data_IF_680343083709
#
_entry.id   IF_680343083709
#
_cell.length_a   1.000
_cell.length_b   1.000
_cell.length_c   1.000
_cell.angle_alpha   90.00
_cell.angle_beta   90.00
_cell.angle_gamma   90.00
#
_symmetry.space_group_name_H-M   'P 1'
#
loop_
_entity.id
_entity.type
_entity.pdbx_description
1 polymer ?
#
# COMPACT_ATOMS: atom_id res chain seq x y z
N UNK A 1 -2.58 -46.01 -51.29
CA UNK A 1 -1.98 -46.15 -50.49
C UNK A 1 -2.06 -46.86 -49.17
N UNK A 2 -1.16 -47.62 -48.33
CA UNK A 2 -1.62 -48.78 -47.42
C UNK A 2 -1.87 -48.51 -45.86
N UNK A 3 -2.42 -48.99 -45.27
CA UNK A 3 -3.32 -48.91 -44.41
C UNK A 3 -2.50 -48.18 -43.01
N UNK A 4 -1.05 -48.12 -43.01
CA UNK A 4 -0.22 -47.82 -42.63
C UNK A 4 0.26 -46.35 -42.78
N UNK A 5 0.01 -45.64 -43.91
CA UNK A 5 0.29 -44.18 -44.08
C UNK A 5 -1.11 -43.27 -43.85
N UNK A 6 -2.16 -43.83 -43.94
CA UNK A 6 -3.87 -43.50 -43.06
C UNK A 6 -3.59 -43.39 -41.53
N UNK A 7 -2.99 -43.92 -40.86
CA UNK A 7 -2.60 -44.25 -39.34
C UNK A 7 -1.74 -43.01 -39.07
N UNK A 8 -0.18 -42.93 -40.00
CA UNK A 8 0.06 -41.98 -39.48
C UNK A 8 -0.10 -40.56 -40.36
N UNK A 9 -1.12 -40.10 -41.01
CA UNK A 9 -1.64 -39.14 -41.33
C UNK A 9 -2.71 -38.92 -40.27
N UNK A 10 -3.34 -39.74 -39.32
CA UNK A 10 -4.19 -39.29 -38.37
C UNK A 10 -3.73 -39.33 -37.14
N UNK A 11 -2.38 -39.95 -36.19
CA UNK A 11 -1.74 -39.19 -35.62
C UNK A 11 -1.28 -37.66 -35.57
N UNK A 12 -0.78 -37.18 -36.82
CA UNK A 12 -0.22 -35.89 -37.40
C UNK A 12 -1.35 -34.96 -36.68
N UNK A 13 -2.50 -35.54 -37.56
CA UNK A 13 -3.61 -34.35 -37.96
C UNK A 13 -4.08 -34.13 -36.74
N UNK A 14 -4.22 -35.21 -35.75
CA UNK A 14 -4.78 -35.20 -34.23
C UNK A 14 -3.85 -34.34 -33.09
N UNK A 15 -2.90 -34.71 -33.42
CA UNK A 15 -1.96 -33.75 -32.95
C UNK A 15 -1.50 -32.46 -33.56
N UNK A 16 -2.06 -31.85 -34.57
CA UNK A 16 -1.66 -30.36 -34.93
C UNK A 16 -3.36 -29.81 -34.39
N UNK A 17 -4.41 -30.48 -34.59
CA UNK A 17 -5.28 -30.25 -34.00
C UNK A 17 -5.55 -29.96 -32.84
N UNK A 18 -4.95 -30.61 -31.93
CA UNK A 18 -4.86 -30.92 -30.76
C UNK A 18 -4.00 -29.83 -30.16
N UNK A 19 -2.77 -29.06 -30.56
CA UNK A 19 -2.47 -27.98 -30.28
C UNK A 19 -2.53 -26.86 -30.90
N UNK A 20 -3.62 -26.70 -31.80
CA UNK A 20 -4.00 -25.13 -32.14
C UNK A 20 -5.52 -25.59 -31.37
N UNK A 21 -6.14 -26.45 -30.74
CA UNK A 21 -7.16 -26.24 -29.73
C UNK A 21 -6.51 -25.73 -28.45
N UNK A 22 -5.56 -26.48 -27.74
CA UNK A 22 -5.15 -26.13 -26.99
C UNK A 22 -4.21 -24.09 -26.70
N UNK A 23 -4.02 -24.10 -28.03
CA UNK A 23 -3.40 -22.73 -27.86
C UNK A 23 -4.44 -21.63 -28.11
N UNK A 24 -5.82 -22.07 -28.73
CA UNK A 24 -6.58 -21.14 -28.88
C UNK A 24 -7.34 -21.08 -27.24
N UNK A 25 -7.29 -22.58 -26.65
CA UNK A 25 -8.40 -22.52 -25.30
C UNK A 25 -7.49 -22.01 -24.18
N UNK A 26 -6.11 -21.96 -24.14
CA UNK A 26 -5.21 -21.24 -23.44
C UNK A 26 -4.56 -19.46 -23.35
N UNK A 27 -4.71 -19.37 -25.04
CA UNK A 27 -4.35 -17.97 -25.46
C UNK A 27 -5.34 -17.09 -24.71
N UNK A 28 -7.13 -17.26 -24.80
CA UNK A 28 -8.05 -16.54 -24.30
C UNK A 28 -8.13 -15.86 -22.95
N UNK A 29 -7.86 -16.80 -22.28
CA UNK A 29 -8.19 -16.54 -20.46
C UNK A 29 -6.29 -15.56 -20.38
N UNK A 30 -5.65 -16.24 -20.65
CA UNK A 30 -3.86 -15.32 -20.58
C UNK A 30 -4.04 -14.13 -21.44
N UNK A 31 -4.81 -13.74 -22.73
CA UNK A 31 -4.89 -12.59 -23.03
C UNK A 31 -6.13 -12.02 -21.85
N UNK A 32 -6.95 -12.16 -21.20
CA UNK A 32 -7.74 -11.48 -20.27
C UNK A 32 -6.74 -11.22 -19.38
N UNK A 33 -6.11 -11.83 -18.61
CA UNK A 33 -4.90 -12.05 -17.42
C UNK A 33 -3.84 -11.02 -17.70
N UNK A 34 -3.45 -10.98 -19.26
CA UNK A 34 -2.72 -9.73 -19.22
C UNK A 34 -3.32 -8.29 -19.30
N UNK A 35 -4.50 -8.23 -20.04
CA UNK A 35 -5.29 -6.83 -19.95
C UNK A 35 -5.19 -6.51 -18.29
N UNK A 36 -5.84 -7.10 -17.58
CA UNK A 36 -5.99 -7.12 -16.25
C UNK A 36 -4.76 -6.61 -15.45
N UNK A 37 -3.58 -7.23 -15.80
CA UNK A 37 -2.23 -6.82 -15.29
C UNK A 37 -1.57 -5.84 -15.70
N UNK A 38 -2.41 -5.05 -16.61
CA UNK A 38 -2.05 -3.90 -17.67
C UNK A 38 -2.72 -2.39 -16.69
N UNK A 39 -4.20 -3.02 -16.76
CA UNK A 39 -4.67 -2.34 -15.87
C UNK A 39 -4.50 -2.15 -14.43
N UNK A 40 -4.20 -3.16 -14.01
CA UNK A 40 -3.85 -3.11 -12.25
C UNK A 40 -1.81 -2.33 -12.47
N UNK A 41 -1.56 -2.20 -13.41
CA UNK A 41 -0.10 -1.87 -13.27
C UNK A 41 -0.26 -0.11 -13.43
N UNK A 42 -0.97 0.24 -14.35
CA UNK A 42 -1.56 1.64 -14.57
C UNK A 42 -2.00 1.88 -13.03
N UNK A 43 -2.55 1.60 -12.70
CA UNK A 43 -3.31 1.83 -11.04
C UNK A 43 -2.45 1.58 -10.39
N UNK A 44 -1.14 1.03 -10.52
CA UNK A 44 -0.22 0.20 -9.17
C UNK A 44 0.64 1.71 -9.14
N UNK A 45 1.35 1.79 -10.38
CA UNK A 45 2.23 2.41 -10.98
C UNK A 45 2.09 4.24 -10.93
N UNK A 46 0.69 3.90 -11.77
CA UNK A 46 0.31 5.68 -12.17
C UNK A 46 0.58 5.60 -13.79
N UNK A 47 0.04 6.63 -14.06
CA UNK A 47 -0.01 7.03 -15.00
C UNK A 47 1.02 8.49 -15.83
N UNK A 48 1.54 8.48 -16.63
CA UNK A 48 2.54 9.74 -17.06
C UNK A 48 1.56 10.85 -17.43
N UNK A 49 2.00 12.45 -17.69
CA UNK A 49 1.47 13.18 -17.54
C UNK A 49 1.45 12.97 -19.61
N UNK A 50 0.58 13.21 -19.96
CA UNK A 50 0.35 13.08 -21.47
C UNK A 50 -0.07 14.19 -22.38
N UNK A 51 -0.32 14.70 -23.82
CA UNK A 51 -0.58 16.15 -23.64
C UNK A 51 -1.98 16.03 -23.52
N UNK A 52 -2.29 17.16 -22.80
CA UNK A 52 -4.28 17.46 -22.44
C UNK A 52 -4.59 16.70 -20.98
N UNK A 53 -3.39 15.96 -20.68
CA UNK A 53 -3.87 14.91 -19.38
C UNK A 53 -2.75 15.33 -18.29
N UNK A 54 -2.66 15.52 -17.06
CA UNK A 54 -2.39 15.57 -15.51
C UNK A 54 -1.94 14.06 -15.30
N UNK A 55 -0.45 14.09 -15.13
CA UNK A 55 0.25 12.56 -14.20
C UNK A 55 -1.04 12.14 -13.52
N UNK A 56 -1.53 10.94 -13.54
CA UNK A 56 -2.10 10.27 -12.26
C UNK A 56 -1.26 9.73 -11.28
N UNK A 57 -0.93 9.77 -9.77
CA UNK A 57 0.05 9.27 -9.24
C UNK A 57 -0.31 7.65 -8.54
N UNK A 58 0.57 6.76 -8.60
CA UNK A 58 0.45 5.05 -8.49
C UNK A 58 -0.19 5.18 -6.77
N UNK A 59 -0.05 3.77 -6.85
CA UNK A 59 -0.50 3.55 -5.32
C UNK A 59 0.46 4.01 -4.17
N UNK A 60 2.24 3.39 -4.41
CA UNK A 60 3.25 3.65 -3.75
C UNK A 60 3.13 4.96 -3.36
N UNK A 61 3.49 6.13 -4.56
CA UNK A 61 3.18 7.61 -4.42
C UNK A 61 1.82 8.11 -3.34
N UNK A 62 0.85 7.57 -3.61
CA UNK A 62 -0.17 7.83 -2.73
C UNK A 62 -0.32 7.61 -1.31
N UNK A 63 0.44 6.27 -1.14
CA UNK A 63 0.76 5.49 0.01
C UNK A 63 1.55 6.42 0.86
N UNK A 64 2.40 6.48 0.29
CA UNK A 64 3.72 7.59 0.88
C UNK A 64 3.00 8.86 1.53
N UNK A 65 2.12 9.37 0.50
CA UNK A 65 1.63 10.85 0.99
C UNK A 65 0.99 10.92 2.59
N UNK A 66 -0.08 9.49 2.67
CA UNK A 66 -1.07 9.61 3.48
C UNK A 66 0.04 8.63 4.46
N UNK A 67 1.63 7.79 4.74
CA UNK A 67 2.45 7.37 5.56
C UNK A 67 3.01 8.68 5.72
N UNK A 68 3.27 10.10 5.04
CA UNK A 68 3.56 11.30 5.88
C UNK A 68 2.94 11.89 6.63
N UNK A 69 1.68 11.95 6.07
CA UNK A 69 0.44 12.60 6.90
C UNK A 69 0.27 11.88 8.23
N UNK A 70 0.45 9.95 8.29
CA UNK A 70 0.61 9.30 9.43
C UNK A 70 1.83 9.19 10.17
N UNK A 71 2.86 9.39 9.60
CA UNK A 71 3.95 9.76 10.50
C UNK A 71 4.32 11.32 10.97
N UNK A 72 4.44 11.59 12.01
CA UNK A 72 4.30 12.92 12.23
C UNK A 72 6.24 13.47 11.89
N UNK A 73 5.95 14.48 11.22
CA UNK A 73 6.76 15.36 11.56
C UNK A 73 6.93 16.25 12.99
N UNK A 74 7.12 15.45 13.53
CA UNK A 74 7.34 15.70 15.17
C UNK A 74 6.01 16.82 16.22
N UNK A 75 4.73 16.49 15.64
CA UNK A 75 3.98 17.69 16.20
C UNK A 75 2.65 16.38 15.44
N UNK A 76 1.88 15.98 15.89
CA UNK A 76 0.64 15.50 15.14
C UNK A 76 -0.41 14.35 15.72
N UNK A 77 0.49 12.94 16.55
CA UNK A 77 -0.35 11.95 16.53
C UNK A 77 -0.81 12.12 18.16
N UNK A 78 -1.78 11.40 18.11
CA UNK A 78 -2.57 11.12 19.70
C UNK A 78 -1.80 10.68 20.41
N UNK A 79 -0.36 9.74 20.61
CA UNK A 79 0.32 9.48 21.63
C UNK A 79 1.26 10.93 21.88
N UNK A 80 1.26 11.75 20.74
CA UNK A 80 2.72 13.23 21.27
C UNK A 80 1.47 13.69 21.72
N UNK A 81 0.00 14.31 21.57
CA UNK A 81 -0.61 14.97 22.45
C UNK A 81 -1.00 14.32 23.92
N UNK A 82 -0.87 13.70 24.00
CA UNK A 82 -1.10 12.47 25.15
C UNK A 82 0.12 12.62 26.16
N UNK A 83 1.52 12.43 25.32
CA UNK A 83 2.75 12.63 25.87
C UNK A 83 3.07 13.75 26.44
N UNK A 84 2.46 14.91 25.63
CA UNK A 84 2.41 16.62 25.77
C UNK A 84 2.18 17.45 26.88
N UNK A 85 0.13 16.52 26.98
CA UNK A 85 -0.29 17.02 28.29
C UNK A 85 0.26 16.43 29.64
N UNK A 86 0.95 14.58 29.36
CA UNK A 86 1.49 14.26 30.49
C UNK A 86 2.57 15.14 31.28
N UNK A 87 3.28 15.67 29.86
CA UNK A 87 4.23 16.74 30.41
C UNK A 87 3.46 17.76 31.25
N UNK A 88 2.67 18.35 30.52
CA UNK A 88 2.14 19.65 31.12
C UNK A 88 1.76 19.56 32.53
N UNK A 89 0.89 17.98 32.85
CA UNK A 89 0.36 17.77 33.73
C UNK A 89 1.63 17.64 35.31
N UNK A 90 2.39 17.08 34.59
CA UNK A 90 3.89 17.41 35.99
C UNK A 90 4.28 18.47 36.09
N UNK A 91 4.39 19.22 35.02
CA UNK A 91 5.07 20.97 35.70
C UNK A 91 3.85 21.66 36.48
N UNK A 92 2.84 21.38 36.24
CA UNK A 92 1.48 21.89 37.23
C UNK A 92 2.04 21.27 38.90
N UNK A 93 1.85 19.64 38.50
CA UNK A 93 2.20 19.57 39.88
C UNK A 93 3.15 19.55 41.02
N UNK A 94 4.44 19.85 39.81
CA UNK A 94 5.39 20.39 40.83
C UNK A 94 5.72 21.68 41.09
N UNK A 95 4.91 22.51 40.45
CA UNK A 95 4.54 24.19 40.83
C UNK A 95 4.05 24.16 42.01
N UNK A 96 2.56 23.54 41.97
CA UNK A 96 2.16 23.04 43.19
C UNK A 96 2.65 22.38 44.61
N UNK A 97 3.23 21.79 44.20
CA UNK A 97 3.80 21.24 45.11
C UNK A 97 5.21 22.57 46.15
N UNK A 98 5.85 22.91 44.67
CA UNK A 98 6.61 23.75 45.57
C UNK A 98 6.02 24.82 46.30
N UNK A 99 5.30 25.51 45.72
CA UNK A 99 4.32 26.59 46.25
C UNK A 99 3.68 25.87 47.86
N UNK A 100 2.81 25.21 47.27
CA UNK A 100 2.59 24.73 49.28
C UNK A 100 3.87 24.09 50.05
N UNK A 101 4.97 23.68 49.32
CA UNK A 101 6.44 24.12 50.57
C UNK A 101 6.57 24.97 50.83
N UNK A 102 6.54 25.91 50.12
CA UNK A 102 7.00 27.66 50.40
C UNK A 102 5.78 27.96 51.37
N UNK A 103 4.75 27.77 51.42
CA UNK A 103 4.02 28.07 52.71
C UNK A 103 3.85 27.14 54.15
N UNK A 104 4.56 25.83 53.89
CA UNK A 104 4.64 25.47 55.17
C UNK A 104 5.94 25.61 55.36
N UNK A 105 6.61 25.88 55.12
CA UNK A 105 8.28 26.61 55.47
C UNK A 105 8.36 27.77 56.45
N UNK A 106 6.88 28.75 56.33
CA UNK A 106 7.12 30.21 56.75
C UNK A 106 6.48 30.11 58.04
N UNK A 107 6.32 29.30 58.71
CA UNK A 107 5.45 29.18 59.67
C UNK A 107 6.86 29.33 61.39
N UNK A 108 6.95 30.64 61.65
CA UNK A 108 7.94 30.95 62.81
C UNK A 108 7.64 29.85 63.62
N UNK A 109 8.42 28.99 64.61
CA UNK A 109 7.90 28.33 65.39
C UNK A 109 8.39 29.59 66.84
N UNK A 110 6.79 29.63 67.38
CA UNK A 110 6.79 30.38 68.30
C UNK A 110 5.89 30.03 70.02
#
# INVERSE_FOLDING_TARGET
MTLEQWAAAGVVLGAILSALTLAVTVSRPLRRLARQNEEFRQDWYGVPARPGHDAIPGVPERLRRIETELHPNGRGTLRDAVNDAERRLKDVESRLDDHLGAQQGGRPDG
#
